data_IF_592615851325
#
_entry.id   IF_592615851325
#
_cell.length_a   1.000
_cell.length_b   1.000
_cell.length_c   1.000
_cell.angle_alpha   90.00
_cell.angle_beta   90.00
_cell.angle_gamma   90.00
#
_symmetry.space_group_name_H-M   'P 1'
#
loop_
_entity.id
_entity.type
_entity.pdbx_description
1 polymer ?
#
# COMPACT_ATOMS: atom_id res chain seq x y z
N UNK A 1 -4.08 1.36 16.40
CA UNK A 1 -4.07 1.47 17.88
C UNK A 1 -5.15 0.71 18.64
N UNK A 2 -6.32 1.04 18.77
CA UNK A 2 -7.31 0.58 19.46
C UNK A 2 -7.96 -1.01 19.90
N UNK A 3 -7.14 -1.35 18.39
CA UNK A 3 -7.38 -3.54 18.47
C UNK A 3 -5.89 -3.85 19.18
N UNK A 4 -5.49 -3.14 18.60
CA UNK A 4 -3.66 -3.96 18.92
C UNK A 4 -3.48 -3.23 20.69
N UNK A 5 -3.97 -2.46 21.00
CA UNK A 5 -4.34 -2.55 22.65
C UNK A 5 -5.29 -2.90 23.46
N UNK A 6 -6.32 -3.76 22.54
CA UNK A 6 -6.93 -4.70 23.19
C UNK A 6 -6.19 -5.99 23.26
N UNK A 7 -5.48 -6.56 21.89
CA UNK A 7 -5.18 -7.57 21.59
C UNK A 7 -4.21 -7.29 22.61
N UNK A 8 -3.30 -6.81 23.05
CA UNK A 8 -2.05 -6.62 24.18
C UNK A 8 -2.71 -7.52 25.29
N UNK A 9 -3.99 -6.54 25.97
CA UNK A 9 -4.40 -6.73 27.34
C UNK A 9 -5.18 -8.08 27.30
N UNK A 10 -5.90 -8.56 26.33
CA UNK A 10 -6.20 -10.28 26.42
C UNK A 10 -4.68 -10.85 26.24
N UNK A 11 -3.54 -10.75 25.96
CA UNK A 11 -2.15 -11.27 26.03
C UNK A 11 -1.89 -10.95 27.63
N UNK A 12 -1.79 -10.06 28.09
CA UNK A 12 -1.17 -9.79 29.85
C UNK A 12 -2.81 -10.85 30.78
N UNK A 13 -3.62 -10.95 30.20
CA UNK A 13 -4.68 -11.92 31.02
C UNK A 13 -4.17 -13.34 30.57
N UNK A 14 -3.85 -13.83 29.45
CA UNK A 14 -2.45 -15.12 28.99
C UNK A 14 -1.55 -14.99 29.91
N UNK A 15 -0.91 -13.96 30.20
CA UNK A 15 0.15 -14.20 30.85
C UNK A 15 -0.16 -14.41 32.49
N UNK A 16 -1.11 -14.07 33.09
CA UNK A 16 -1.13 -13.98 34.27
C UNK A 16 -1.44 -15.48 34.83
N UNK A 17 -2.46 -15.93 33.61
CA UNK A 17 -2.98 -17.34 34.06
C UNK A 17 -1.62 -18.29 33.21
N UNK A 18 -1.09 -18.03 34.54
CA UNK A 18 0.85 -19.10 34.35
C UNK A 18 1.20 -19.45 32.96
N UNK A 19 1.31 -18.18 32.20
CA UNK A 19 2.11 -18.24 31.02
C UNK A 19 1.24 -19.22 29.97
N UNK A 20 0.09 -19.80 30.07
CA UNK A 20 -0.38 -20.54 29.27
C UNK A 20 -0.31 -20.32 28.03
N UNK A 21 -0.31 -19.01 27.97
CA UNK A 21 -0.67 -18.31 26.26
C UNK A 21 -1.34 -18.93 25.71
N UNK A 22 -1.21 -18.77 24.02
CA UNK A 22 -2.65 -18.66 22.71
C UNK A 22 -2.75 -20.64 22.55
N UNK A 23 -1.03 -21.10 22.65
CA UNK A 23 -1.33 -22.44 22.54
C UNK A 23 -1.53 -23.99 23.88
N UNK A 24 -0.97 -23.16 25.02
CA UNK A 24 -0.25 -23.98 26.09
C UNK A 24 -1.55 -25.17 26.01
N UNK A 25 -1.41 -25.76 27.04
CA UNK A 25 -2.80 -27.21 27.10
C UNK A 25 -3.57 -26.92 28.44
N UNK A 26 -4.36 -26.80 28.20
CA UNK A 26 -5.79 -26.30 29.48
C UNK A 26 -6.47 -28.27 30.19
N UNK A 27 -5.36 -29.08 29.58
CA UNK A 27 -5.39 -30.12 30.45
C UNK A 27 -4.37 -30.53 31.08
N UNK A 28 -4.22 -31.32 32.18
CA UNK A 28 -2.97 -32.36 32.52
C UNK A 28 -2.85 -33.35 31.76
N UNK A 29 -1.93 -34.47 32.37
CA UNK A 29 -1.39 -35.32 31.75
C UNK A 29 -2.31 -36.77 31.75
N UNK A 30 -3.05 -35.90 32.83
CA UNK A 30 -4.00 -37.78 32.77
C UNK A 30 -5.35 -36.75 32.16
N UNK A 31 -5.75 -36.10 31.13
CA UNK A 31 -6.50 -35.74 30.26
C UNK A 31 -7.62 -35.00 31.83
N UNK A 32 -7.52 -34.33 32.50
CA UNK A 32 -8.67 -33.35 33.61
C UNK A 32 -7.87 -32.04 33.24
N UNK A 33 -9.05 -31.65 33.44
CA UNK A 33 -9.18 -29.44 33.49
C UNK A 33 -8.22 -29.31 34.69
N UNK A 34 -6.96 -28.56 33.83
CA UNK A 34 -5.97 -27.80 34.63
C UNK A 34 -6.63 -27.44 35.74
N UNK A 35 -6.37 -27.80 37.25
CA UNK A 35 -6.75 -26.67 38.26
C UNK A 35 -5.81 -25.48 38.79
N UNK A 36 -4.87 -25.42 38.10
CA UNK A 36 -3.70 -23.92 38.43
C UNK A 36 -3.73 -22.99 37.20
N UNK A 37 -5.43 -22.93 36.62
CA UNK A 37 -5.68 -21.83 35.47
C UNK A 37 -7.23 -21.95 35.40
N UNK A 38 -7.25 -20.48 35.59
CA UNK A 38 -8.76 -20.69 34.83
C UNK A 38 -9.05 -20.67 33.67
N UNK A 39 -9.64 -21.64 33.21
CA UNK A 39 -9.84 -22.40 31.84
C UNK A 39 -10.83 -21.23 31.45
N UNK A 40 -11.94 -20.94 31.87
CA UNK A 40 -13.05 -19.94 30.88
C UNK A 40 -12.26 -18.53 30.69
N UNK A 41 -11.49 -17.87 31.49
CA UNK A 41 -10.74 -17.15 30.74
C UNK A 41 -9.86 -17.36 30.09
N UNK A 42 -8.87 -18.11 29.80
CA UNK A 42 -8.10 -18.52 29.00
C UNK A 42 -8.79 -18.77 27.49
N UNK A 43 -9.96 -19.71 27.42
CA UNK A 43 -10.62 -19.78 26.35
C UNK A 43 -10.88 -18.31 25.31
N UNK A 44 -12.00 -17.84 26.46
CA UNK A 44 -12.46 -16.54 26.15
C UNK A 44 -11.53 -15.69 25.65
N UNK A 45 -10.03 -15.60 26.21
CA UNK A 45 -9.46 -14.50 26.04
C UNK A 45 -8.82 -15.16 24.91
N UNK A 46 -8.64 -16.28 24.53
CA UNK A 46 -8.14 -16.90 22.84
C UNK A 46 -8.53 -16.38 22.18
N UNK A 47 -10.11 -16.93 22.12
CA UNK A 47 -11.19 -17.11 21.13
C UNK A 47 -11.32 -14.96 20.48
N UNK A 48 -11.21 -13.76 21.92
CA UNK A 48 -10.59 -12.90 21.72
C UNK A 48 -10.05 -12.19 21.04
N UNK A 49 -8.80 -12.79 21.24
CA UNK A 49 -7.30 -12.33 20.20
C UNK A 49 -7.37 -12.95 18.78
N UNK A 50 -7.90 -13.88 18.71
CA UNK A 50 -8.34 -14.27 17.40
C UNK A 50 -8.84 -13.94 16.10
N UNK A 51 -10.50 -13.58 16.69
CA UNK A 51 -11.34 -12.59 16.52
C UNK A 51 -10.49 -11.45 15.85
N UNK A 52 -10.14 -10.36 17.04
CA UNK A 52 -9.66 -8.89 16.86
C UNK A 52 -8.34 -9.06 16.25
N UNK A 53 -7.71 -10.65 16.13
CA UNK A 53 -6.59 -10.57 14.84
C UNK A 53 -6.49 -10.69 13.26
N UNK A 54 -8.10 -11.33 13.04
CA UNK A 54 -8.45 -11.61 12.52
C UNK A 54 -9.15 -9.96 11.34
N UNK A 55 -9.41 -9.25 12.70
CA UNK A 55 -10.58 -8.35 12.39
C UNK A 55 -9.51 -7.06 11.61
N UNK A 56 -8.41 -7.23 12.63
CA UNK A 56 -7.28 -6.32 12.18
C UNK A 56 -6.37 -6.74 10.70
N UNK A 57 -6.53 -8.04 10.33
CA UNK A 57 -5.73 -8.24 9.01
C UNK A 57 -7.10 -7.79 8.15
N UNK A 58 -7.98 -8.05 7.99
CA UNK A 58 -9.42 -7.89 7.81
C UNK A 58 -9.57 -6.29 6.71
N UNK A 59 -9.20 -5.13 8.24
CA UNK A 59 -9.12 -3.74 8.17
C UNK A 59 -7.71 -3.43 7.71
N UNK A 60 -6.90 -3.89 7.49
CA UNK A 60 -5.62 -3.50 6.97
C UNK A 60 -5.28 -4.13 5.35
N UNK A 61 -6.12 -5.22 4.60
CA UNK A 61 -6.45 -5.13 3.57
C UNK A 61 -7.29 -4.50 2.56
N UNK A 62 -8.16 -3.79 3.72
CA UNK A 62 -8.98 -2.61 3.05
C UNK A 62 -8.51 -1.79 2.79
N UNK A 63 -7.64 -1.15 3.61
CA UNK A 63 -6.78 0.08 3.69
C UNK A 63 -5.74 0.02 2.66
N UNK A 64 -4.92 -1.11 2.88
CA UNK A 64 -4.07 -1.59 1.40
C UNK A 64 -4.66 -1.51 -0.13
N UNK A 65 -5.76 -2.35 -0.15
CA UNK A 65 -6.98 -1.90 -1.47
C UNK A 65 -7.16 -0.54 -1.78
N UNK A 66 -7.34 0.18 -0.86
CA UNK A 66 -7.48 2.16 -0.69
C UNK A 66 -6.59 2.68 -1.72
N UNK A 67 -5.12 2.19 -1.05
CA UNK A 67 -4.48 2.77 -1.53
C UNK A 67 -4.01 2.68 -2.85
N UNK A 68 -3.97 1.14 -3.32
CA UNK A 68 -4.02 0.89 -4.44
C UNK A 68 -4.73 1.63 -5.75
N UNK A 69 -6.12 1.58 -4.78
CA UNK A 69 -7.11 2.03 -6.03
C UNK A 69 -6.74 3.67 -6.17
N UNK A 70 -6.49 4.36 -5.24
CA UNK A 70 -6.02 5.88 -5.47
C UNK A 70 -4.87 6.21 -6.35
N UNK A 71 -4.07 5.03 -5.85
CA UNK A 71 -2.83 5.40 -6.79
C UNK A 71 -3.10 5.24 -8.82
N UNK A 72 -3.79 3.81 -8.94
CA UNK A 72 -4.06 3.58 -9.94
C UNK A 72 -5.13 4.94 -10.85
N UNK A 73 -6.53 5.27 -10.03
CA UNK A 73 -7.15 6.80 -10.58
C UNK A 73 -5.99 7.69 -10.71
N UNK A 74 -5.10 8.01 -10.06
CA UNK A 74 -4.44 9.41 -10.56
C UNK A 74 -3.50 8.66 -11.34
N UNK A 75 -2.63 7.46 -12.08
CA UNK A 75 -2.02 7.10 -12.69
C UNK A 75 -3.24 7.19 -14.40
N UNK A 76 -4.41 6.46 -14.00
CA UNK A 76 -5.49 6.45 -15.28
C UNK A 76 -5.56 8.09 -15.91
N UNK A 77 -5.60 9.10 -14.77
CA UNK A 77 -5.93 10.46 -14.89
C UNK A 77 -4.58 11.32 -15.68
N UNK A 78 -3.33 10.69 -15.44
CA UNK A 78 -2.46 11.55 -15.68
C UNK A 78 -2.26 10.91 -16.74
N UNK A 79 -2.16 9.65 -17.19
CA UNK A 79 -2.26 8.92 -18.89
C UNK A 79 -3.09 9.44 -19.66
N UNK A 80 -4.62 9.42 -19.43
CA UNK A 80 -5.69 10.77 -19.72
C UNK A 80 -5.25 11.98 -20.40
N UNK A 81 -4.80 12.57 -19.42
CA UNK A 81 -4.59 14.07 -19.62
C UNK A 81 -3.24 14.25 -20.36
N UNK A 82 -2.36 13.17 -20.36
CA UNK A 82 -1.17 13.18 -21.24
C UNK A 82 -2.02 12.75 -22.85
N UNK A 83 -2.79 11.70 -23.06
CA UNK A 83 -2.90 11.33 -24.17
C UNK A 83 -3.72 12.55 -25.01
N UNK A 84 -4.34 13.26 -24.17
CA UNK A 84 -5.39 14.63 -24.55
C UNK A 84 -4.09 16.11 -24.84
N UNK A 85 -3.59 16.34 -24.38
CA UNK A 85 -2.17 16.87 -24.97
C UNK A 85 -1.56 16.37 -26.05
N UNK A 86 -1.30 15.47 -26.11
CA UNK A 86 -0.72 14.73 -27.13
C UNK A 86 -1.62 15.20 -28.40
N UNK A 87 -3.04 14.54 -28.36
CA UNK A 87 -3.78 15.05 -29.20
C UNK A 87 -3.85 16.43 -30.15
N UNK A 88 -3.82 17.07 -28.75
CA UNK A 88 -4.38 18.82 -29.23
C UNK A 88 -2.74 18.89 -29.99
N UNK A 89 -1.57 18.64 -29.50
CA UNK A 89 -0.36 18.94 -30.17
C UNK A 89 -0.38 18.40 -31.60
N UNK A 90 -0.74 17.50 -32.49
CA UNK A 90 -1.12 17.00 -33.30
C UNK A 90 -2.19 17.79 -34.03
N UNK A 91 -3.20 18.39 -33.88
CA UNK A 91 -4.18 18.85 -34.44
C UNK A 91 -4.12 19.92 -34.39
N UNK A 92 -2.86 20.66 -33.83
CA UNK A 92 -2.36 21.97 -34.05
C UNK A 92 -1.58 21.81 -35.60
N UNK A 93 -2.27 22.48 -36.26
CA UNK A 93 -1.35 22.82 -37.56
C UNK A 93 0.21 23.23 -37.44
N UNK A 94 1.21 22.06 -38.22
CA UNK A 94 2.71 22.83 -38.10
C UNK A 94 2.61 24.18 -38.73
N UNK A 95 3.07 25.28 -38.08
CA UNK A 95 2.53 26.43 -39.04
C UNK A 95 3.63 26.63 -40.66
N UNK A 96 3.10 27.00 -41.26
CA UNK A 96 3.92 26.73 -42.75
C UNK A 96 5.06 27.48 -42.57
N UNK A 97 6.17 26.79 -42.88
CA UNK A 97 7.29 27.83 -42.73
C UNK A 97 7.28 28.60 -43.84
N UNK A 98 7.66 30.11 -42.76
CA UNK A 98 7.51 31.40 -43.43
C UNK A 98 9.33 32.03 -43.60
N UNK A 99 10.20 31.45 -43.21
CA UNK A 99 11.60 31.46 -43.83
C UNK A 99 11.79 30.39 -44.36
N UNK A 100 13.12 30.43 -45.22
CA UNK A 100 14.09 29.86 -45.52
C UNK A 100 15.60 30.40 -44.81
N UNK A 101 16.51 29.31 -45.01
CA UNK A 101 18.06 30.14 -45.01
C UNK A 101 18.61 30.63 -45.94
N UNK A 102 18.77 32.13 -46.40
CA UNK A 102 19.11 32.21 -47.26
C UNK A 102 21.20 32.00 -47.53
N UNK A 103 21.68 32.32 -46.50
CA UNK A 103 22.91 32.21 -46.37
C UNK A 103 23.64 31.53 -45.39
N UNK A 104 24.67 30.79 -44.95
CA UNK A 104 25.13 30.09 -43.79
C UNK A 104 26.98 30.56 -44.66
N UNK A 105 27.46 31.30 -43.49
CA UNK A 105 28.97 32.01 -43.69
C UNK A 105 29.74 30.73 -43.03
N UNK A 106 31.12 30.23 -43.66
CA UNK A 106 31.74 29.34 -43.60
C UNK A 106 32.80 29.20 -41.99
N UNK A 107 32.72 29.09 -41.64
CA UNK A 107 33.19 28.45 -40.41
C UNK A 107 32.34 29.98 -39.37
N UNK A 108 31.30 29.85 -39.60
CA UNK A 108 30.38 30.85 -38.18
C UNK A 108 29.99 28.87 -37.49
N UNK A 109 29.34 30.16 -36.47
CA UNK A 109 29.05 28.75 -35.17
C UNK A 109 27.41 28.29 -35.61
N UNK A 110 26.76 28.64 -36.84
CA UNK A 110 25.88 28.09 -37.28
C UNK A 110 26.66 27.38 -38.42
N UNK A 111 27.54 27.21 -39.20
CA UNK A 111 27.68 26.37 -40.03
C UNK A 111 28.23 24.87 -39.22
N UNK A 112 28.72 25.02 -38.54
CA UNK A 112 29.69 23.85 -37.22
C UNK A 112 28.50 23.11 -35.99
N UNK A 113 26.96 23.91 -36.26
CA UNK A 113 25.96 23.17 -35.92
C UNK A 113 25.41 22.56 -37.04
N UNK A 114 25.87 22.79 -38.19
CA UNK A 114 24.94 21.34 -39.04
C UNK A 114 23.71 22.40 -39.86
N UNK A 115 23.49 24.03 -39.79
CA UNK A 115 22.68 24.29 -40.27
C UNK A 115 23.08 25.08 -41.84
N UNK A 116 22.04 24.47 -42.79
CA UNK A 116 22.06 24.73 -44.31
C UNK A 116 21.37 25.80 -44.55
N UNK A 117 21.68 26.45 -46.02
CA UNK A 117 21.09 27.10 -46.46
C UNK A 117 20.46 26.52 -47.97
#
# INVERSE_FOLDING_TARGET
>A
DEIEAQIKAYYEVLQDQKGVGMNGPLVDAEGYPRADVDIYQVRTARHNIICLQNDHRALMQQVEQGLHQLHAREKEKRDRDEAEAHAEAQSQALPQPFARVNAVSPGSPASFSGLQA
#
